data_IF_018104285999
#
_entry.id   IF_018104285999
#
_cell.length_a   1.000
_cell.length_b   1.000
_cell.length_c   1.000
_cell.angle_alpha   90.00
_cell.angle_beta   90.00
_cell.angle_gamma   90.00
#
_symmetry.space_group_name_H-M   'P 1'
#
loop_
_entity.id
_entity.type
_entity.pdbx_description
1 polymer ?
#
# COMPACT_ATOMS: atom_id res chain seq x y z
N UNK A 1 -26.74 4.88 4.00
CA UNK A 1 -26.43 6.06 4.52
C UNK A 1 -24.98 6.63 3.88
N UNK A 2 -24.88 7.92 4.21
CA UNK A 2 -23.91 8.88 3.16
C UNK A 2 -22.40 8.95 3.92
N UNK A 3 -21.69 8.14 3.02
CA UNK A 3 -20.26 8.33 3.39
C UNK A 3 -19.88 9.70 2.86
N UNK A 4 -19.56 10.90 3.93
CA UNK A 4 -19.10 12.17 3.86
C UNK A 4 -17.59 11.37 3.76
N UNK A 5 -16.95 11.36 2.60
CA UNK A 5 -15.73 11.54 2.97
C UNK A 5 -14.65 12.93 3.14
N UNK A 6 -13.87 12.68 4.15
CA UNK A 6 -13.09 13.61 4.98
C UNK A 6 -12.53 13.81 3.59
N UNK A 7 -12.86 15.31 3.19
CA UNK A 7 -11.61 15.75 1.95
C UNK A 7 -10.64 17.01 2.46
N UNK A 8 -9.58 16.36 2.36
CA UNK A 8 -7.96 16.78 2.52
C UNK A 8 -8.13 18.00 1.71
N UNK A 9 -7.81 19.37 2.50
CA UNK A 9 -8.09 20.66 2.07
C UNK A 9 -6.41 20.74 1.47
N UNK A 10 -6.06 20.38 0.58
CA UNK A 10 -4.69 20.73 -0.59
C UNK A 10 -4.85 22.07 -0.45
N UNK A 11 -3.86 22.89 0.27
CA UNK A 11 -4.27 24.62 0.41
C UNK A 11 -3.22 25.09 -1.20
N UNK A 12 -4.14 25.27 -2.45
CA UNK A 12 -3.52 26.13 -3.70
C UNK A 12 -3.01 27.60 -2.77
N UNK A 13 -2.02 27.84 -2.16
CA UNK A 13 -2.16 29.72 -2.90
C UNK A 13 -0.30 30.15 -3.00
N UNK A 14 -0.53 30.92 -4.05
CA UNK A 14 0.26 31.07 -5.03
C UNK A 14 1.32 31.75 -3.92
N UNK A 15 2.41 32.22 -4.37
CA UNK A 15 3.68 33.09 -3.79
C UNK A 15 3.55 34.51 -4.14
N UNK A 16 3.67 35.44 -3.19
CA UNK A 16 4.48 36.73 -3.74
C UNK A 16 5.74 37.31 -2.58
N UNK A 17 6.59 38.10 -2.82
CA UNK A 17 7.62 38.18 -2.07
C UNK A 17 7.58 39.23 -0.87
N UNK A 18 8.21 39.33 0.27
CA UNK A 18 8.25 40.41 0.71
C UNK A 18 9.09 40.33 2.04
N UNK A 19 10.78 40.27 1.74
CA UNK A 19 11.35 41.88 2.62
C UNK A 19 12.00 41.18 4.37
N UNK A 20 12.62 41.26 5.20
CA UNK A 20 13.44 41.31 6.04
C UNK A 20 12.96 41.66 7.19
N UNK A 21 14.06 41.74 8.36
CA UNK A 21 15.33 41.97 8.44
C UNK A 21 16.42 40.95 9.63
N UNK A 22 17.24 41.12 9.64
CA UNK A 22 18.44 40.32 10.50
C UNK A 22 18.93 40.74 11.50
N UNK A 23 19.37 39.92 12.65
CA UNK A 23 20.27 40.00 13.69
C UNK A 23 20.44 39.14 14.22
N UNK A 24 21.89 38.72 14.73
CA UNK A 24 23.28 39.17 14.87
C UNK A 24 23.77 38.23 16.66
N UNK A 25 24.93 37.94 16.52
CA UNK A 25 25.80 37.69 17.60
C UNK A 25 25.33 36.18 18.48
N UNK A 26 26.18 35.52 18.64
CA UNK A 26 27.48 35.71 19.12
C UNK A 26 28.14 34.46 20.14
N UNK A 27 29.14 33.56 19.54
CA UNK A 27 30.57 32.93 20.38
C UNK A 27 29.79 31.82 21.58
N UNK A 28 30.50 31.05 22.09
CA UNK A 28 32.14 30.33 22.27
C UNK A 28 31.86 29.01 22.20
N UNK A 29 32.89 28.11 22.37
CA UNK A 29 33.15 27.01 22.16
C UNK A 29 33.20 25.99 23.52
N UNK A 30 32.85 24.46 23.66
CA UNK A 30 33.32 24.00 24.92
C UNK A 30 34.06 22.78 24.26
N UNK A 31 35.39 22.67 25.14
CA UNK A 31 36.37 21.77 25.35
C UNK A 31 36.57 20.15 25.03
N UNK A 32 37.32 19.74 24.33
CA UNK A 32 37.68 18.49 24.16
C UNK A 32 38.57 18.47 25.28
N UNK A 33 38.10 16.81 25.83
CA UNK A 33 38.73 15.71 27.01
C UNK A 33 38.96 14.50 26.12
N UNK A 34 40.22 14.20 26.04
CA UNK A 34 41.23 12.64 26.99
C UNK A 34 40.66 12.42 27.83
N UNK A 35 40.45 10.84 28.82
CA UNK A 35 40.94 9.71 27.95
C UNK A 35 40.12 8.89 28.69
N UNK A 36 40.44 7.70 28.37
CA UNK A 36 40.83 6.36 28.84
C UNK A 36 40.32 4.81 28.45
N UNK A 37 41.07 4.31 28.29
CA UNK A 37 41.36 3.10 27.83
C UNK A 37 40.99 1.86 28.75
N UNK A 38 40.03 1.05 28.31
CA UNK A 38 40.25 -0.53 29.01
C UNK A 38 39.50 -1.33 28.63
N UNK A 39 40.43 -2.59 27.51
CA UNK A 39 40.07 -3.16 26.88
C UNK A 39 38.92 -4.77 27.49
N UNK A 40 37.86 -5.16 26.63
CA UNK A 40 37.53 -6.31 26.96
C UNK A 40 37.15 -7.09 25.69
N UNK A 41 37.86 -7.84 25.32
CA UNK A 41 37.59 -9.48 24.66
C UNK A 41 36.94 -9.59 23.24
N UNK A 42 37.28 -9.97 22.47
CA UNK A 42 36.39 -10.24 21.11
C UNK A 42 35.70 -11.54 21.53
N UNK A 43 34.22 -11.57 20.45
CA UNK A 43 34.03 -12.30 20.34
C UNK A 43 32.87 -11.72 19.11
N UNK A 44 33.23 -12.47 17.82
CA UNK A 44 32.54 -12.06 16.53
C UNK A 44 31.05 -13.06 16.48
N UNK A 45 30.13 -12.42 16.14
CA UNK A 45 29.39 -13.08 15.50
C UNK A 45 28.86 -12.76 13.98
N UNK A 46 28.90 -14.31 13.18
CA UNK A 46 29.20 -13.77 11.48
C UNK A 46 28.43 -13.08 11.19
N UNK A 47 28.09 -11.72 10.41
CA UNK A 47 27.48 -10.98 9.55
C UNK A 47 27.07 -12.00 8.14
N UNK A 48 25.96 -12.53 8.54
CA UNK A 48 25.08 -12.79 7.57
C UNK A 48 24.68 -11.80 6.44
N UNK A 49 25.83 -11.41 5.71
CA UNK A 49 24.98 -10.19 4.46
C UNK A 49 23.95 -10.55 3.44
N UNK A 50 22.99 -9.76 3.87
CA UNK A 50 21.64 -10.11 3.45
C UNK A 50 22.24 -9.44 1.83
N UNK A 51 22.41 -9.73 0.84
CA UNK A 51 22.44 -9.09 -0.45
C UNK A 51 21.20 -8.34 -0.78
N UNK A 52 21.02 -6.86 -0.63
CA UNK A 52 19.89 -6.47 -0.53
C UNK A 52 20.04 -6.33 -2.23
N UNK A 53 19.60 -6.94 -3.07
CA UNK A 53 19.41 -6.36 -4.54
C UNK A 53 17.78 -5.29 -4.97
N UNK A 54 19.05 -4.31 -4.88
CA UNK A 54 18.11 -2.78 -5.27
C UNK A 54 17.73 -3.19 -6.41
N UNK A 55 16.38 -4.04 -6.93
CA UNK A 55 15.41 -4.13 -8.29
C UNK A 55 15.39 -2.46 -8.45
N UNK A 56 16.07 -1.59 -9.66
CA UNK A 56 15.41 -0.68 -10.30
C UNK A 56 14.17 -0.69 -10.96
N UNK A 57 13.27 -0.58 -10.60
CA UNK A 57 11.63 -0.60 -11.37
C UNK A 57 11.67 0.80 -11.84
N UNK A 58 12.17 1.03 -13.18
CA UNK A 58 11.57 2.60 -13.63
C UNK A 58 9.47 2.45 -13.66
N UNK A 59 8.92 3.03 -13.12
CA UNK A 59 7.95 3.66 -13.57
C UNK A 59 7.73 4.70 -14.86
N UNK A 60 7.12 4.09 -15.60
CA UNK A 60 6.83 5.07 -17.11
C UNK A 60 6.13 6.12 -16.44
N UNK A 61 6.55 7.39 -16.59
CA UNK A 61 5.26 8.82 -16.23
C UNK A 61 4.43 8.33 -17.69
N UNK A 62 2.99 8.70 -17.18
CA UNK A 62 2.02 9.08 -18.17
C UNK A 62 1.90 10.38 -18.11
N UNK A 63 2.41 11.05 -19.35
CA UNK A 63 2.56 12.47 -19.73
C UNK A 63 0.66 12.52 -19.87
N UNK A 64 -0.05 13.05 -19.20
CA UNK A 64 -1.45 13.72 -19.29
C UNK A 64 -1.39 15.11 -20.60
N UNK A 65 -2.29 14.33 -21.93
CA UNK A 65 -2.46 15.00 -22.78
C UNK A 65 -3.45 14.20 -23.51
N UNK A 66 -4.99 14.59 -23.70
CA UNK A 66 -5.63 14.72 -24.20
C UNK A 66 -6.77 13.70 -24.39
N UNK A 67 -8.01 14.01 -24.15
CA UNK A 67 -9.36 12.95 -24.04
C UNK A 67 -9.46 12.98 -25.68
N UNK A 68 -9.15 11.81 -26.41
CA UNK A 68 -9.78 11.21 -27.57
C UNK A 68 -10.72 10.00 -27.18
N UNK A 69 -11.95 10.05 -27.69
CA UNK A 69 -12.61 8.86 -28.36
C UNK A 69 -12.41 7.36 -27.50
N UNK A 70 -13.03 7.28 -25.91
CA UNK A 70 -12.97 5.92 -25.82
C UNK A 70 -13.34 4.90 -26.16
N UNK A 71 -12.67 4.20 -26.68
CA UNK A 71 -12.88 2.61 -27.40
C UNK A 71 -13.63 1.88 -26.65
N UNK A 72 -14.20 1.38 -26.86
CA UNK A 72 -14.59 -0.07 -26.21
C UNK A 72 -13.65 -0.76 -25.45
N UNK A 73 -13.17 -1.12 -23.94
CA UNK A 73 -12.20 -1.80 -23.82
C UNK A 73 -12.69 -3.11 -24.71
N UNK A 74 -11.14 -3.07 -24.74
CA UNK A 74 -10.86 -4.87 -25.79
C UNK A 74 -10.74 -5.64 -24.53
N UNK A 75 -11.80 -6.82 -25.45
CA UNK A 75 -11.86 -8.25 -24.23
C UNK A 75 -10.93 -8.46 -23.44
N UNK A 76 -10.90 -8.67 -22.37
CA UNK A 76 -9.37 -9.62 -21.92
C UNK A 76 -9.13 -10.60 -22.54
N UNK A 77 -8.13 -10.85 -22.79
CA UNK A 77 -7.62 -12.62 -23.41
C UNK A 77 -7.81 -13.37 -22.62
N UNK A 78 -7.81 -13.33 -21.10
CA UNK A 78 -8.35 -14.17 -20.35
C UNK A 78 -8.59 -13.92 -19.04
N UNK A 79 -9.98 -14.46 -18.59
CA UNK A 79 -10.51 -14.44 -17.41
C UNK A 79 -10.51 -15.83 -16.61
N UNK A 80 -10.54 -16.03 -15.07
CA UNK A 80 -10.87 -16.60 -14.00
C UNK A 80 -12.28 -17.51 -14.09
N UNK A 81 -12.43 -18.72 -14.78
CA UNK A 81 -13.53 -18.76 -14.34
C UNK A 81 -14.09 -18.77 -13.56
N UNK A 82 -15.76 -18.18 -13.45
CA UNK A 82 -16.88 -18.32 -12.15
C UNK A 82 -16.35 -17.05 -11.24
N UNK A 83 -15.30 -16.09 -11.57
CA UNK A 83 -14.82 -14.82 -11.10
C UNK A 83 -16.02 -13.90 -10.24
N UNK A 84 -16.87 -13.52 -11.17
CA UNK A 84 -17.97 -12.95 -11.09
C UNK A 84 -19.14 -13.54 -9.81
N UNK A 85 -19.76 -14.97 -10.15
CA UNK A 85 -20.12 -15.34 -8.88
C UNK A 85 -18.95 -15.59 -7.47
N UNK A 86 -18.15 -15.52 -7.53
CA UNK A 86 -16.87 -15.76 -6.55
C UNK A 86 -16.84 -14.31 -6.14
N UNK A 87 -16.62 -13.05 -6.74
CA UNK A 87 -17.16 -11.60 -6.28
C UNK A 87 -18.42 -11.43 -5.45
N UNK A 88 -19.76 -11.75 -5.93
CA UNK A 88 -21.05 -11.45 -5.71
C UNK A 88 -20.92 -12.59 -4.74
N UNK A 89 -20.46 -13.61 -4.01
CA UNK A 89 -20.71 -14.45 -2.77
C UNK A 89 -19.36 -13.62 -2.01
N UNK A 90 -18.19 -12.91 -2.09
CA UNK A 90 -17.52 -12.27 -1.12
C UNK A 90 -18.04 -11.07 -0.65
N UNK A 91 -19.18 -10.61 -1.76
CA UNK A 91 -19.86 -9.46 -1.14
C UNK A 91 -21.20 -9.89 -0.16
N UNK A 92 -22.21 -10.74 -0.34
CA UNK A 92 -22.46 -11.33 0.30
C UNK A 92 -22.36 -11.81 2.04
N UNK A 93 -21.16 -11.76 1.51
CA UNK A 93 -20.31 -12.50 3.18
C UNK A 93 -19.83 -11.32 3.39
N UNK A 94 -19.72 -10.51 3.23
CA UNK A 94 -19.00 -9.02 3.59
C UNK A 94 -20.30 -8.23 3.77
N UNK A 95 -21.33 -8.00 3.16
CA UNK A 95 -22.49 -7.01 3.18
C UNK A 95 -23.71 -6.86 4.80
N UNK A 96 -22.95 -8.30 5.79
CA UNK A 96 -23.54 -7.86 6.87
C UNK A 96 -22.56 -8.07 7.69
N UNK A 97 -21.23 -8.07 7.78
CA UNK A 97 -19.82 -8.58 8.67
C UNK A 97 -19.31 -7.08 8.49
N UNK A 98 -19.04 -5.93 9.48
CA UNK A 98 -17.67 -5.05 9.32
C UNK A 98 -16.18 -5.89 10.12
N UNK A 99 -15.58 -5.89 9.32
CA UNK A 99 -14.29 -6.57 9.62
C UNK A 99 -13.28 -4.77 10.02
N UNK A 100 -12.26 -5.44 11.00
CA UNK A 100 -11.55 -4.19 11.36
C UNK A 100 -10.91 -3.04 10.22
N UNK A 101 -11.00 -3.73 9.03
CA UNK A 101 -10.64 -2.77 8.08
C UNK A 101 -11.28 -1.38 7.65
N UNK A 102 -12.95 -1.79 8.31
CA UNK A 102 -14.05 -0.75 7.86
C UNK A 102 -14.08 0.10 8.82
N UNK A 103 -13.41 0.14 10.26
CA UNK A 103 -14.08 1.23 11.31
C UNK A 103 -12.48 1.89 11.52
N UNK A 104 -11.45 1.03 10.94
CA UNK A 104 -9.67 1.66 11.31
C UNK A 104 -9.32 2.55 10.63
N UNK A 105 -9.88 3.75 10.48
CA UNK A 105 -9.22 4.85 9.78
C UNK A 105 -8.18 5.49 10.33
N UNK A 106 -7.21 6.46 9.81
CA UNK A 106 -6.13 6.93 10.20
C UNK A 106 -5.84 7.73 11.90
N UNK A 107 -7.22 7.93 12.33
CA UNK A 107 -7.19 8.16 13.63
C UNK A 107 -6.17 7.08 14.94
N UNK A 108 -5.90 5.71 14.36
CA UNK A 108 -5.29 4.69 14.96
C UNK A 108 -4.39 4.60 14.63
N UNK A 109 -3.61 5.63 13.34
CA UNK A 109 -2.11 5.20 13.09
C UNK A 109 -0.89 5.31 13.99
N UNK A 110 -1.47 5.65 15.19
CA UNK A 110 -0.64 5.96 16.31
C UNK A 110 -0.69 4.62 17.24
N UNK A 111 -0.03 3.83 17.69
CA UNK A 111 0.05 2.88 18.62
C UNK A 111 1.50 3.21 19.63
N UNK A 112 1.35 3.69 20.55
CA UNK A 112 2.18 3.82 21.75
C UNK A 112 3.01 3.18 22.50
N UNK A 113 2.05 1.72 22.36
CA UNK A 113 3.16 0.39 22.73
C UNK A 113 3.91 0.04 21.68
N UNK A 114 3.46 0.24 20.37
CA UNK A 114 4.79 -0.31 19.28
C UNK A 114 5.51 -0.08 19.39
N UNK A 115 6.38 -0.44 19.14
CA UNK A 115 8.20 -0.64 19.43
C UNK A 115 8.68 0.43 17.81
N UNK A 116 9.22 1.96 18.18
CA UNK A 116 9.52 2.59 17.70
C UNK A 116 10.89 2.45 17.28
N UNK A 117 11.18 2.28 15.72
CA UNK A 117 12.92 2.21 15.23
C UNK A 117 12.25 2.54 13.77
N UNK A 118 11.44 1.56 13.12
CA UNK A 118 11.68 2.20 11.47
C UNK A 118 10.67 3.12 11.29
N UNK A 119 9.39 3.29 11.40
CA UNK A 119 8.22 4.15 11.10
C UNK A 119 8.44 5.30 11.04
N UNK A 120 8.97 5.68 12.72
CA UNK A 120 9.11 6.97 13.07
C UNK A 120 10.16 7.36 12.70
N UNK A 121 11.09 7.21 11.98
CA UNK A 121 12.54 7.54 11.15
C UNK A 121 11.64 8.16 10.09
N UNK A 122 10.92 7.21 8.81
CA UNK A 122 10.26 7.57 7.84
C UNK A 122 9.60 8.38 7.89
N UNK A 123 8.86 8.55 8.93
CA UNK A 123 8.05 9.40 8.90
C UNK A 123 8.61 11.08 8.97
N UNK A 124 9.66 11.24 9.91
CA UNK A 124 10.70 12.52 9.93
C UNK A 124 11.32 12.69 8.64
N UNK A 125 11.71 11.58 7.96
CA UNK A 125 12.39 11.35 6.70
C UNK A 125 11.56 12.47 5.38
N UNK A 126 10.14 11.69 5.47
CA UNK A 126 9.12 11.81 4.54
C UNK A 126 8.81 13.71 4.61
N UNK A 127 8.25 14.09 5.73
CA UNK A 127 8.17 15.55 6.20
C UNK A 127 9.38 16.11 5.85
N UNK A 128 10.45 15.74 5.66
CA UNK A 128 11.34 16.83 5.72
C UNK A 128 11.70 16.99 3.92
N UNK A 129 11.37 15.92 3.34
CA UNK A 129 11.36 15.83 1.43
C UNK A 129 10.41 16.30 0.81
N UNK A 130 8.77 16.26 1.77
CA UNK A 130 7.90 17.64 1.49
C UNK A 130 8.19 18.70 1.73
N UNK A 131 8.82 19.13 2.65
CA UNK A 131 9.20 20.43 3.04
C UNK A 131 10.26 21.18 2.11
N UNK A 132 11.63 20.29 1.35
CA UNK A 132 11.82 21.05 0.73
C UNK A 132 11.61 20.42 -1.06
N UNK A 133 10.69 19.77 -1.21
CA UNK A 133 11.05 19.11 -2.48
C UNK A 133 9.54 19.19 -3.00
N UNK A 134 8.82 19.46 -2.24
CA UNK A 134 6.92 19.32 -2.57
C UNK A 134 6.70 20.73 -2.26
N UNK A 135 7.24 21.74 -1.35
CA UNK A 135 6.49 22.74 -1.29
C UNK A 135 5.53 22.85 0.27
N UNK A 136 6.06 21.37 0.98
CA UNK A 136 5.34 21.01 2.01
C UNK A 136 3.75 20.40 1.45
N UNK A 137 3.48 19.97 0.55
CA UNK A 137 2.36 19.38 -0.02
C UNK A 137 3.10 17.89 -0.42
N UNK A 138 2.07 16.98 -0.47
CA UNK A 138 2.30 15.30 -0.74
C UNK A 138 2.17 15.33 -2.41
N UNK A 139 2.56 14.34 -3.17
CA UNK A 139 2.90 14.28 -4.54
C UNK A 139 1.69 13.38 -4.94
N UNK A 140 1.19 14.10 -6.08
CA UNK A 140 -0.15 13.92 -6.69
C UNK A 140 0.53 12.79 -8.01
N UNK A 141 1.36 12.03 -7.86
CA UNK A 141 1.98 10.48 -8.57
C UNK A 141 2.41 9.51 -7.83
N UNK A 142 2.27 8.18 -8.66
CA UNK A 142 2.73 6.61 -8.09
C UNK A 142 3.79 6.68 -7.82
N UNK A 143 4.81 7.48 -8.92
CA UNK A 143 6.39 7.05 -9.26
C UNK A 143 6.97 8.27 -8.02
N UNK A 144 6.63 9.36 -7.35
CA UNK A 144 6.68 10.30 -6.75
C UNK A 144 6.76 9.76 -4.66
N UNK A 145 4.84 9.55 -5.03
CA UNK A 145 4.81 8.70 -3.41
C UNK A 145 5.61 7.79 -3.09
N UNK A 146 5.62 6.40 -4.03
CA UNK A 146 6.83 5.71 -3.61
C UNK A 146 8.39 5.63 -3.80
N UNK A 147 8.83 6.93 -4.82
CA UNK A 147 10.27 7.56 -3.92
C UNK A 147 10.42 7.65 -1.98
N UNK A 148 9.00 8.53 -1.74
CA UNK A 148 9.34 8.55 -0.25
C UNK A 148 9.63 7.19 0.43
N UNK A 149 10.19 7.89 1.72
CA UNK A 149 10.79 6.28 2.74
C UNK A 149 9.57 5.83 2.96
N UNK A 150 9.94 4.46 2.86
CA UNK A 150 8.77 3.71 3.78
C UNK A 150 7.13 3.38 2.79
N UNK A 151 7.41 4.07 1.86
CA UNK A 151 6.33 4.14 1.02
C UNK A 151 6.27 3.20 -0.44
N UNK A 152 5.55 2.20 0.01
CA UNK A 152 5.54 1.24 -1.59
C UNK A 152 4.46 1.52 -2.43
N UNK A 153 4.66 0.48 -3.86
CA UNK A 153 3.31 0.61 -4.74
C UNK A 153 1.72 0.51 -4.19
N UNK A 154 1.53 -0.25 -3.03
CA UNK A 154 0.41 -0.68 -2.25
C UNK A 154 0.08 0.95 -1.63
N UNK A 155 0.61 1.25 -1.05
CA UNK A 155 0.52 2.62 -0.45
C UNK A 155 0.35 3.87 -1.13
N UNK A 156 1.05 3.96 -2.65
CA UNK A 156 0.78 4.88 -3.19
C UNK A 156 -0.35 4.46 -4.18
N UNK A 157 -0.56 3.46 -4.73
CA UNK A 157 -2.06 3.41 -5.33
C UNK A 157 -3.32 3.66 -4.16
N UNK A 158 -3.55 3.07 -3.09
CA UNK A 158 -4.29 3.59 -1.98
C UNK A 158 -4.37 5.15 -2.03
N UNK A 159 -3.49 5.78 -1.78
CA UNK A 159 -3.23 7.47 -1.36
C UNK A 159 -3.42 7.87 -2.47
N UNK A 160 -3.63 7.65 -4.09
CA UNK A 160 -3.92 8.07 -4.90
C UNK A 160 -5.43 7.91 -5.15
N UNK A 161 -5.99 6.87 -4.94
CA UNK A 161 -7.70 6.39 -5.08
C UNK A 161 -7.98 7.42 -3.66
N UNK A 162 -7.47 7.32 -2.73
CA UNK A 162 -8.14 7.95 -1.47
C UNK A 162 -8.26 9.23 -1.84
N UNK A 163 -6.92 10.02 -1.97
CA UNK A 163 -7.10 11.44 -1.73
C UNK A 163 -6.90 11.86 -2.78
N UNK A 164 -6.97 11.79 -4.21
CA UNK A 164 -7.16 12.13 -5.20
C UNK A 164 -8.01 11.70 -6.91
N UNK A 165 -8.75 10.62 -5.70
CA UNK A 165 -10.14 9.79 -6.32
C UNK A 165 -9.51 9.26 -7.72
N UNK A 166 -7.94 8.72 -7.06
CA UNK A 166 -7.10 8.35 -8.86
C UNK A 166 -7.21 6.99 -9.07
N UNK A 167 -8.31 6.43 -9.52
CA UNK A 167 -7.17 4.83 -9.63
C UNK A 167 -6.33 4.43 -10.50
N UNK A 168 -5.19 4.09 -9.79
CA UNK A 168 -4.18 4.56 -10.78
C UNK A 168 -3.73 2.81 -10.86
N UNK A 169 -3.83 2.29 -10.19
CA UNK A 169 -3.21 0.52 -10.21
C UNK A 169 -4.82 -0.32 -9.23
N UNK A 170 -4.61 -1.27 -9.01
CA UNK A 170 -5.40 -2.39 -7.79
C UNK A 170 -4.15 -2.33 -6.26
N UNK A 171 -4.45 -1.99 -5.59
CA UNK A 171 -3.26 -1.82 -4.41
C UNK A 171 -3.72 -3.40 -3.68
N UNK A 172 -2.49 -3.75 -4.10
CA UNK A 172 -2.03 -5.64 -3.47
C UNK A 172 -1.26 -5.62 -2.38
N UNK A 173 -2.20 -6.52 -1.23
CA UNK A 173 -1.42 -6.44 -0.18
C UNK A 173 -1.18 -8.40 0.27
N UNK A 174 -0.99 -8.23 1.48
CA UNK A 174 -0.57 -9.43 1.96
C UNK A 174 -2.24 -10.52 1.61
N UNK A 175 -3.18 -10.08 1.83
CA UNK A 175 -4.50 -10.65 2.00
C UNK A 175 -4.88 -10.59 0.22
N UNK A 176 -5.26 -9.35 -0.27
CA UNK A 176 -5.17 -9.79 -2.01
C UNK A 176 -4.70 -10.38 -2.49
N UNK A 177 -2.75 -10.69 -2.41
CA UNK A 177 -1.92 -11.74 -2.67
C UNK A 177 -2.31 -12.82 -2.65
N UNK A 178 -2.74 -13.03 -1.08
CA UNK A 178 -3.01 -14.41 -0.53
C UNK A 178 -4.49 -15.15 -1.72
N UNK A 179 -5.44 -14.43 -1.58
CA UNK A 179 -6.70 -15.06 -2.04
C UNK A 179 -7.00 -14.93 -3.57
N UNK A 180 -6.14 -13.97 -4.33
CA UNK A 180 -6.18 -14.20 -5.53
C UNK A 180 -5.50 -15.50 -6.20
N UNK A 181 -4.77 -15.63 -5.47
CA UNK A 181 -3.89 -16.90 -5.60
C UNK A 181 -4.62 -18.19 -5.30
N UNK A 182 -5.55 -18.11 -3.84
CA UNK A 182 -6.27 -19.24 -3.53
C UNK A 182 -7.98 -19.67 -4.27
N UNK A 183 -7.96 -18.57 -4.64
CA UNK A 183 -9.17 -18.36 -5.82
C UNK A 183 -8.96 -18.79 -7.12
N UNK A 184 -7.72 -18.84 -7.58
CA UNK A 184 -7.31 -19.05 -8.98
C UNK A 184 -7.73 -17.57 -9.86
N UNK A 185 -7.94 -16.92 -9.47
CA UNK A 185 -7.98 -15.11 -9.75
C UNK A 185 -6.71 -14.83 -10.62
N UNK A 186 -5.08 -15.39 -10.68
CA UNK A 186 -4.59 -15.38 -11.55
C UNK A 186 -3.79 -16.41 -12.46
N UNK A 187 -3.47 -16.50 -13.87
CA UNK A 187 -3.03 -17.91 -14.47
C UNK A 187 -2.42 -18.54 -13.90
N UNK A 188 -1.21 -18.05 -13.54
CA UNK A 188 -0.41 -19.02 -12.55
C UNK A 188 -0.39 -18.40 -11.42
N UNK A 189 -0.09 -19.29 -10.45
CA UNK A 189 0.78 -18.94 -8.65
C UNK A 189 1.74 -17.74 -8.65
N UNK A 190 1.43 -16.31 -8.52
CA UNK A 190 2.46 -15.22 -8.59
C UNK A 190 2.97 -15.16 -7.09
N UNK A 191 4.01 -14.83 -7.22
CA UNK A 191 4.92 -15.06 -5.89
C UNK A 191 5.55 -13.39 -5.22
N UNK A 192 4.81 -12.81 -5.73
CA UNK A 192 5.01 -11.33 -4.98
C UNK A 192 3.41 -10.25 -5.51
N UNK A 193 3.61 -9.67 -4.78
CA UNK A 193 2.25 -8.78 -4.85
C UNK A 193 2.28 -7.47 -6.25
N UNK A 194 3.50 -6.98 -6.74
CA UNK A 194 3.36 -6.88 -7.72
C UNK A 194 2.98 -7.57 -9.35
N UNK A 195 3.25 -8.76 -9.19
CA UNK A 195 2.95 -9.69 -10.11
C UNK A 195 1.56 -10.15 -10.13
N UNK A 196 0.99 -10.13 -9.09
CA UNK A 196 -0.63 -10.20 -8.49
C UNK A 196 -1.27 -9.24 -8.83
N UNK A 197 -0.61 -7.83 -8.65
CA UNK A 197 -1.13 -6.56 -9.15
C UNK A 197 -1.85 -6.33 -10.65
N UNK A 198 -0.19 -7.03 -11.91
CA UNK A 198 -0.38 -6.98 -13.02
C UNK A 198 -1.09 -8.10 -13.73
N UNK A 199 -1.15 -8.86 -12.94
CA UNK A 199 -2.05 -10.30 -13.32
C UNK A 199 -3.42 -9.68 -13.14
N UNK A 200 -3.74 -9.50 -11.84
CA UNK A 200 -5.33 -8.96 -11.91
C UNK A 200 -5.99 -7.72 -12.98
N UNK A 201 -4.45 -6.69 -13.15
CA UNK A 201 -5.13 -5.42 -14.24
C UNK A 201 -5.32 -6.17 -15.50
N UNK A 202 -4.81 -7.41 -15.44
CA UNK A 202 -4.91 -7.54 -17.14
C UNK A 202 -5.86 -7.80 -17.43
N UNK A 203 -7.56 -8.17 -16.73
CA UNK A 203 -8.37 -9.05 -16.61
C UNK A 203 -9.63 -8.48 -16.21
N UNK A 204 -9.22 -7.98 -15.12
CA UNK A 204 -10.40 -7.15 -13.92
C UNK A 204 -11.15 -5.95 -14.60
N UNK A 205 -12.23 -6.01 -14.66
CA UNK A 205 -12.49 -4.36 -15.23
C UNK A 205 -12.13 -3.42 -14.57
N UNK A 206 -11.75 -2.07 -14.68
CA UNK A 206 -11.38 -1.17 -14.27
C UNK A 206 -12.46 -0.39 -13.26
N UNK A 207 -13.49 -0.41 -12.83
CA UNK A 207 -14.60 -0.48 -12.18
C UNK A 207 -14.42 -0.81 -10.69
N UNK A 208 -13.90 -1.72 -10.85
CA UNK A 208 -13.99 -2.79 -9.76
C UNK A 208 -12.24 -2.62 -8.93
N UNK A 209 -11.55 -2.22 -9.21
CA UNK A 209 -10.04 -1.99 -8.90
C UNK A 209 -10.04 -1.47 -7.65
N UNK A 210 -11.01 0.01 -7.32
CA UNK A 210 -10.72 0.60 -6.23
C UNK A 210 -11.72 -0.24 -4.96
N UNK A 211 -12.25 -0.94 -4.91
CA UNK A 211 -13.32 -2.05 -3.94
C UNK A 211 -12.40 -3.23 -3.72
N UNK A 212 -11.74 -3.54 -4.50
CA UNK A 212 -10.75 -5.19 -4.39
C UNK A 212 -10.28 -5.36 -3.32
N UNK A 213 -9.00 -4.24 -3.51
CA UNK A 213 -8.50 -3.92 -1.72
C UNK A 213 -9.17 -4.30 -0.62
N UNK A 214 -9.97 -3.31 -0.39
CA UNK A 214 -10.77 -3.22 0.99
C UNK A 214 -11.64 -4.63 1.21
N UNK A 215 -12.52 -4.83 -0.04
CA UNK A 215 -13.51 -6.15 -0.05
C UNK A 215 -12.52 -7.58 0.53
N UNK A 216 -11.11 -7.63 -0.57
CA UNK A 216 -10.54 -9.10 0.33
C UNK A 216 -9.75 -8.77 1.81
N UNK A 217 -9.53 -7.83 1.91
CA UNK A 217 -9.05 -7.41 3.25
C UNK A 217 -10.16 -7.66 4.55
N UNK A 218 -11.22 -7.22 4.58
CA UNK A 218 -11.83 -7.46 5.21
C UNK A 218 -12.70 -9.10 5.27
N UNK A 219 -12.78 -9.68 3.62
CA UNK A 219 -12.94 -10.94 3.48
C UNK A 219 -11.51 -12.18 3.88
N UNK A 220 -10.84 -11.56 3.84
CA UNK A 220 -9.20 -12.29 4.47
C UNK A 220 -9.34 -12.09 5.77
N UNK A 221 -9.55 -11.11 6.63
CA UNK A 221 -9.73 -10.85 7.62
C UNK A 221 -10.51 -11.88 8.86
N UNK A 222 -11.43 -11.76 8.12
CA UNK A 222 -12.59 -12.45 8.97
C UNK A 222 -13.00 -14.29 8.40
N UNK A 223 -12.95 -14.15 6.83
CA UNK A 223 -13.67 -16.10 6.04
C UNK A 223 -11.98 -16.96 5.80
N UNK A 224 -11.63 -15.80 5.05
CA UNK A 224 -10.55 -16.44 4.32
C UNK A 224 -8.68 -16.00 5.07
N UNK A 225 -8.88 -16.67 6.24
CA UNK A 225 -7.44 -16.49 6.98
C UNK A 225 -6.54 -17.04 6.67
N UNK A 226 -5.57 -16.79 7.14
CA UNK A 226 -4.01 -16.92 6.72
C UNK A 226 -3.77 -18.30 7.05
N UNK A 227 -4.26 -19.13 8.15
CA UNK A 227 -3.79 -20.75 8.76
C UNK A 227 -5.24 -20.97 9.21
N UNK A 228 -5.91 -21.92 8.89
CA UNK A 228 -7.20 -22.09 9.01
C UNK A 228 -8.42 -21.86 8.47
N UNK A 229 -8.40 -21.17 7.29
CA UNK A 229 -9.68 -20.57 6.56
C UNK A 229 -10.97 -21.48 6.67
N UNK A 230 -12.24 -20.68 7.19
CA UNK A 230 -13.46 -20.64 7.37
C UNK A 230 -14.08 -21.41 6.11
N UNK A 231 -13.38 -22.30 5.08
CA UNK A 231 -13.98 -22.87 4.12
C UNK A 231 -15.06 -23.33 4.18
N UNK A 232 -15.88 -23.96 5.11
CA UNK A 232 -16.85 -24.79 5.36
C UNK A 232 -17.55 -23.59 5.27
N UNK A 233 -17.70 -22.58 5.92
CA UNK A 233 -18.76 -21.47 5.84
C UNK A 233 -19.05 -20.57 4.86
N UNK A 234 -17.89 -20.61 3.89
CA UNK A 234 -17.27 -19.87 2.79
C UNK A 234 -18.57 -20.22 1.84
N UNK A 235 -18.69 -19.46 1.53
CA UNK A 235 -20.20 -19.27 -0.05
C UNK A 235 -19.27 -19.42 -1.34
N UNK A 236 -17.86 -19.69 -1.21
CA UNK A 236 -16.94 -20.01 -2.43
C UNK A 236 -16.08 -21.01 -2.41
N UNK A 237 -16.70 -22.12 -1.46
CA UNK A 237 -16.30 -23.59 -1.21
C UNK A 237 -16.05 -24.08 -2.53
N UNK A 238 -17.23 -24.49 -2.96
CA UNK A 238 -17.48 -25.10 -4.40
C UNK A 238 -16.64 -24.55 -5.73
N UNK A 239 -16.36 -23.25 -5.78
CA UNK A 239 -15.97 -22.44 -6.56
C UNK A 239 -14.81 -22.45 -6.21
N UNK A 240 -13.59 -22.72 -5.23
CA UNK A 240 -12.46 -22.33 -4.75
C UNK A 240 -11.33 -23.11 -4.88
N UNK A 241 -10.52 -23.55 -5.97
CA UNK A 241 -9.55 -24.19 -5.89
C UNK A 241 -9.18 -24.81 -4.97
N UNK A 242 -8.48 -23.85 -4.05
CA UNK A 242 -7.63 -23.86 -2.92
C UNK A 242 -8.64 -24.84 -1.80
N UNK A 243 -10.03 -24.54 -1.74
CA UNK A 243 -10.43 -25.10 -0.91
C UNK A 243 -11.12 -26.98 -0.29
N UNK A 244 -10.57 -27.63 -1.70
CA UNK A 244 -10.03 -28.96 -1.50
C UNK A 244 -8.75 -29.73 -0.94
N UNK A 245 -7.69 -28.44 -1.05
CA UNK A 245 -6.46 -28.63 -0.43
C UNK A 245 -6.50 -28.55 0.81
N UNK A 246 -6.64 -27.00 1.26
CA UNK A 246 -6.33 -25.96 2.40
C UNK A 246 -7.75 -26.92 3.26
N UNK A 247 -8.65 -27.52 3.22
CA UNK A 247 -9.71 -28.00 4.26
C UNK A 247 -9.80 -29.46 3.22
N UNK A 248 -9.05 -30.84 4.00
CA UNK A 248 -9.66 -31.89 4.17
C UNK A 248 -10.97 -32.37 4.05
N UNK A 249 -11.44 -33.74 3.84
CA UNK A 249 -13.07 -33.92 3.95
C UNK A 249 -12.84 -34.10 5.37
#
# INVERSE_FOLDING_TARGET
>A
MSMAGVRMVTRSRSRDPGTGPRGGGGEAPLRRGEAAAEGKKSHSPAKHQRKTQKLSVTYEASDHEKEEGAKPPEAPGWEPPDWQQQLVNIRTMRSGKDAPVDQLGAEHCYDPSAPPKSKVKYIKQTSAILQQRYGGDIPASVAELVALPGVGPKMAHLAMAVAWGAVSGIAVDTHVHRIANRLGWTKTATKSPEKTRAALEAWLPRELWSEINGLLVGFGQQTCLPVHPHCQACLNRSLCPAARSLCGP
#
